data_IF_045539606438
#
_entry.id   IF_045539606438
#
_cell.length_a   1.000
_cell.length_b   1.000
_cell.length_c   1.000
_cell.angle_alpha   90.00
_cell.angle_beta   90.00
_cell.angle_gamma   90.00
#
_symmetry.space_group_name_H-M   'P 1'
#
loop_
_entity.id
_entity.type
_entity.pdbx_description
1 polymer ?
#
# COMPACT_ATOMS: atom_id res chain seq x y z
N UNK A 1 10.98 47.84 -14.35
CA UNK A 1 10.74 46.72 -13.24
C UNK A 1 10.04 46.90 -11.96
N UNK A 2 8.77 47.99 -11.85
CA UNK A 2 8.25 48.10 -10.46
C UNK A 2 6.80 47.36 -11.05
N UNK A 3 6.05 46.88 -12.16
CA UNK A 3 4.66 45.87 -12.33
C UNK A 3 4.83 44.90 -11.76
N UNK A 4 5.89 44.20 -11.62
CA UNK A 4 6.01 42.54 -11.42
C UNK A 4 5.87 42.70 -9.96
N UNK A 5 6.63 43.14 -9.18
CA UNK A 5 6.77 43.24 -7.60
C UNK A 5 4.90 43.45 -7.01
N UNK A 6 4.70 44.52 -8.05
CA UNK A 6 3.37 44.85 -7.15
C UNK A 6 1.98 43.87 -7.34
N UNK A 7 2.41 42.78 -8.56
CA UNK A 7 1.03 42.03 -8.52
C UNK A 7 1.55 40.57 -7.80
N UNK A 8 2.92 40.36 -7.14
CA UNK A 8 3.39 39.10 -6.63
C UNK A 8 2.87 39.62 -4.69
N UNK A 9 3.41 40.77 -4.83
CA UNK A 9 2.78 41.50 -3.23
C UNK A 9 1.39 41.57 -3.09
N UNK A 10 1.02 42.15 -4.00
CA UNK A 10 -0.73 41.93 -3.97
C UNK A 10 -1.67 40.33 -3.83
N UNK A 11 -0.89 39.41 -4.21
CA UNK A 11 -1.04 38.00 -4.33
C UNK A 11 -0.26 37.60 -3.11
N UNK A 12 0.34 37.85 -2.27
CA UNK A 12 0.99 37.51 -1.49
C UNK A 12 0.07 38.07 -0.36
N UNK A 13 -0.21 39.27 -0.02
CA UNK A 13 -1.46 40.01 0.86
C UNK A 13 -2.67 39.33 0.54
N UNK A 14 -3.32 39.17 -0.64
CA UNK A 14 -4.51 38.30 -0.48
C UNK A 14 -4.54 37.08 0.13
N UNK A 15 -3.50 35.99 0.12
CA UNK A 15 -3.85 34.58 0.36
C UNK A 15 -3.12 34.94 2.17
N UNK A 16 -2.22 36.42 2.72
CA UNK A 16 -2.07 36.23 3.78
C UNK A 16 -3.16 36.65 4.31
N UNK A 17 -4.46 37.43 3.74
CA UNK A 17 -5.27 37.91 4.38
C UNK A 17 -6.52 37.11 4.46
N UNK A 18 -6.41 36.40 3.53
CA UNK A 18 -7.11 34.93 3.22
C UNK A 18 -6.82 33.94 4.75
N UNK A 19 -6.21 33.50 4.87
CA UNK A 19 -5.52 32.93 5.82
C UNK A 19 -5.42 33.38 7.08
N UNK A 20 -5.72 34.29 7.14
CA UNK A 20 -5.50 35.22 8.76
C UNK A 20 -7.29 35.05 8.97
N UNK A 21 -7.91 35.56 7.87
CA UNK A 21 -9.51 35.13 8.13
C UNK A 21 -9.81 33.40 8.60
N UNK A 22 -9.35 32.92 7.65
CA UNK A 22 -9.55 31.32 8.18
C UNK A 22 -9.33 31.39 9.43
N UNK A 23 -8.14 31.95 10.01
CA UNK A 23 -7.41 31.36 11.00
C UNK A 23 -7.95 32.01 12.33
N UNK A 24 -8.54 33.38 12.19
CA UNK A 24 -9.20 33.78 13.39
C UNK A 24 -10.35 33.52 13.79
N UNK A 25 -11.30 32.94 12.81
CA UNK A 25 -12.71 32.34 12.32
C UNK A 25 -12.44 30.41 12.43
N UNK A 26 -11.46 29.55 12.33
CA UNK A 26 -11.39 28.25 12.81
C UNK A 26 -9.94 28.24 13.54
N UNK A 27 -9.62 28.29 13.58
CA UNK A 27 -7.93 27.94 14.19
C UNK A 27 -7.80 26.55 14.54
N UNK A 28 -8.75 25.91 15.34
CA UNK A 28 -9.20 24.30 16.01
C UNK A 28 -9.65 23.57 15.03
N UNK A 29 -10.64 24.03 13.83
CA UNK A 29 -10.90 23.94 13.04
C UNK A 29 -10.04 23.18 11.71
N UNK A 30 -9.23 23.89 11.66
CA UNK A 30 -8.06 23.92 10.78
C UNK A 30 -6.87 22.65 11.13
N UNK A 31 -6.08 22.10 12.41
CA UNK A 31 -5.92 21.72 13.32
C UNK A 31 -6.28 20.06 13.05
N UNK A 32 -7.65 20.47 13.13
CA UNK A 32 -8.76 18.92 13.66
C UNK A 32 -8.69 18.36 12.25
N UNK A 33 -9.38 19.27 10.97
CA UNK A 33 -8.73 18.94 9.98
C UNK A 33 -7.63 18.01 9.59
N UNK A 34 -6.66 18.14 9.64
CA UNK A 34 -5.24 17.53 9.22
C UNK A 34 -5.73 16.01 10.51
N UNK A 35 -5.67 16.25 11.38
CA UNK A 35 -5.95 15.16 12.34
C UNK A 35 -7.26 14.11 11.28
N UNK A 36 -8.32 14.54 10.76
CA UNK A 36 -9.41 13.51 10.85
C UNK A 36 -8.55 13.26 9.32
N UNK A 37 -7.78 14.37 8.40
CA UNK A 37 -7.46 13.47 7.15
C UNK A 37 -6.13 12.68 7.11
N UNK A 38 -5.61 12.51 8.20
CA UNK A 38 -4.26 11.66 8.36
C UNK A 38 -5.10 10.46 9.09
N UNK A 39 -6.10 10.25 10.07
CA UNK A 39 -6.65 9.00 10.65
C UNK A 39 -7.68 8.36 9.27
N UNK A 40 -7.95 9.10 8.82
CA UNK A 40 -8.49 8.54 7.14
C UNK A 40 -7.85 7.91 6.30
N UNK A 41 -6.46 8.54 5.85
CA UNK A 41 -5.35 7.93 5.40
C UNK A 41 -4.91 6.68 6.08
N UNK A 42 -4.68 6.67 7.38
CA UNK A 42 -4.37 5.48 7.94
C UNK A 42 -5.67 3.81 8.05
N UNK A 43 -6.40 4.63 8.40
CA UNK A 43 -7.53 3.52 8.42
C UNK A 43 -7.85 3.31 6.99
N UNK A 44 -7.63 4.00 6.00
CA UNK A 44 -7.38 3.52 4.64
C UNK A 44 -6.30 2.04 4.31
N UNK A 45 -4.89 2.64 4.88
CA UNK A 45 -4.13 1.89 4.86
C UNK A 45 -4.42 0.43 6.13
N UNK A 46 -4.70 0.89 7.25
CA UNK A 46 -5.22 -0.32 8.18
C UNK A 46 -6.61 -1.13 6.74
N UNK A 47 -7.00 -0.54 6.65
CA UNK A 47 -8.04 -2.19 5.73
C UNK A 47 -7.66 -2.26 4.63
N UNK A 48 -6.47 -2.05 3.90
CA UNK A 48 -5.65 -2.45 3.20
C UNK A 48 -4.94 -3.43 3.50
N UNK A 49 -4.34 -3.48 4.90
CA UNK A 49 -3.63 -4.12 5.41
C UNK A 49 -3.88 -5.49 5.94
N UNK A 50 -5.78 -5.71 6.31
CA UNK A 50 -6.48 -6.65 6.34
C UNK A 50 -6.70 -7.29 5.65
N UNK A 51 -6.95 -6.54 4.45
CA UNK A 51 -7.23 -7.38 3.02
C UNK A 51 -6.08 -8.21 2.49
N UNK A 52 -5.00 -7.46 2.66
CA UNK A 52 -3.31 -8.51 2.42
C UNK A 52 -3.02 -9.85 3.45
N UNK A 53 -3.83 -9.44 4.70
CA UNK A 53 -3.81 -10.46 6.10
C UNK A 53 -4.59 -11.59 5.24
N UNK A 54 -5.87 -10.99 4.72
CA UNK A 54 -6.84 -12.35 4.49
C UNK A 54 -6.49 -13.17 3.25
N UNK A 55 -5.23 -12.49 2.10
CA UNK A 55 -5.15 -12.73 1.07
C UNK A 55 -3.89 -13.94 1.06
N UNK A 56 -3.30 -14.03 2.29
CA UNK A 56 -2.38 -14.58 3.23
C UNK A 56 -2.64 -16.14 4.01
N UNK A 57 -3.88 -15.79 4.11
CA UNK A 57 -4.53 -17.19 4.65
C UNK A 57 -4.08 -18.46 4.53
N UNK A 58 -3.74 -18.79 5.58
CA UNK A 58 -3.08 -20.42 4.74
C UNK A 58 -4.75 -21.52 3.85
N UNK A 59 -3.93 -22.33 3.21
CA UNK A 59 -5.36 -22.86 2.14
C UNK A 59 -4.72 -23.93 2.47
N UNK A 60 -5.77 -25.53 2.66
CA UNK A 60 -5.59 -26.73 2.51
C UNK A 60 -5.71 -27.17 1.33
N UNK A 61 -4.78 -27.81 0.30
CA UNK A 61 -4.79 -27.97 -0.89
C UNK A 61 -5.11 -29.43 -0.85
N UNK A 62 -5.19 -30.26 0.40
CA UNK A 62 -6.10 -31.40 0.48
C UNK A 62 -7.08 -31.50 -0.16
N UNK A 63 -8.23 -30.53 -0.18
CA UNK A 63 -9.31 -30.00 -0.30
C UNK A 63 -9.48 -30.14 -1.89
N UNK A 64 -8.50 -30.05 -2.65
CA UNK A 64 -8.54 -29.78 -4.00
C UNK A 64 -8.06 -30.73 -4.89
N UNK A 65 -9.08 -32.08 -4.69
CA UNK A 65 -8.39 -32.85 -5.59
C UNK A 65 -8.75 -33.20 -7.20
N UNK A 66 -9.51 -32.30 -7.47
CA UNK A 66 -9.48 -31.83 -8.90
C UNK A 66 -9.01 -30.71 -9.65
N UNK A 67 -8.05 -31.11 -10.46
CA UNK A 67 -7.54 -29.93 -11.18
C UNK A 67 -8.31 -28.90 -11.75
N UNK A 68 -9.35 -29.64 -12.42
CA UNK A 68 -10.75 -28.61 -12.91
C UNK A 68 -11.05 -27.50 -11.89
N UNK A 69 -10.83 -27.57 -10.68
CA UNK A 69 -11.02 -26.30 -9.77
C UNK A 69 -10.26 -25.43 -10.04
N UNK A 70 -8.38 -25.46 -10.02
CA UNK A 70 -7.88 -24.57 -9.97
C UNK A 70 -7.64 -23.91 -11.70
N UNK A 71 -8.49 -23.86 -12.75
CA UNK A 71 -8.54 -23.49 -13.94
C UNK A 71 -9.72 -22.52 -14.24
N UNK A 72 -10.58 -22.83 -12.72
CA UNK A 72 -12.06 -21.80 -12.36
C UNK A 72 -11.94 -20.98 -11.58
N UNK A 73 -10.67 -20.91 -10.94
CA UNK A 73 -10.58 -19.93 -9.94
C UNK A 73 -10.28 -18.51 -10.54
N UNK A 74 -11.41 -17.46 -10.28
CA UNK A 74 -10.91 -16.10 -10.57
C UNK A 74 -9.49 -15.32 -9.83
N UNK A 75 -8.61 -14.88 -10.19
CA UNK A 75 -7.69 -14.35 -9.40
C UNK A 75 -8.36 -12.73 -8.36
N UNK A 76 -8.65 -13.11 -7.95
CA UNK A 76 -9.73 -12.48 -6.64
C UNK A 76 -9.07 -12.01 -5.68
N UNK A 77 -9.36 -10.99 -5.16
CA UNK A 77 -8.78 -10.15 -3.65
C UNK A 77 -9.44 -11.04 -2.50
N UNK A 78 -10.46 -11.74 -2.85
CA UNK A 78 -10.44 -12.84 -1.76
C UNK A 78 -9.65 -14.35 -2.03
N UNK A 79 -9.29 -14.44 -3.19
CA UNK A 79 -8.47 -15.65 -2.85
C UNK A 79 -7.00 -15.90 -2.57
N UNK A 80 -6.97 -17.16 -1.67
CA UNK A 80 -5.62 -17.56 -1.32
C UNK A 80 -3.95 -16.86 -1.97
N UNK A 81 -3.34 -16.33 -1.70
CA UNK A 81 -2.28 -16.00 -2.36
C UNK A 81 -1.94 -17.68 -3.17
N UNK A 82 -1.75 -18.25 -2.00
CA UNK A 82 -0.77 -20.43 -2.15
C UNK A 82 -1.89 -20.76 -3.06
N UNK A 83 -3.29 -20.27 -3.59
CA UNK A 83 -3.73 -20.98 -5.07
C UNK A 83 -3.85 -20.05 -6.14
N UNK A 84 -3.49 -19.00 -6.06
CA UNK A 84 -2.98 -18.01 -7.34
C UNK A 84 -1.95 -18.49 -7.73
N UNK A 85 -0.69 -18.44 -6.89
CA UNK A 85 0.69 -18.80 -7.47
C UNK A 85 0.49 -20.64 -8.15
N UNK A 86 -0.34 -21.92 -7.43
CA UNK A 86 -0.71 -22.51 -7.54
C UNK A 86 -1.39 -22.57 -9.26
N UNK A 87 -2.60 -21.82 -9.23
CA UNK A 87 -3.19 -21.52 -10.93
C UNK A 87 -2.36 -20.45 -11.92
N UNK A 88 -1.36 -20.03 -12.06
CA UNK A 88 -0.61 -19.18 -12.75
C UNK A 88 0.08 -20.67 -12.85
N UNK A 89 1.09 -21.37 -12.15
CA UNK A 89 1.99 -22.34 -12.77
C UNK A 89 1.16 -23.44 -13.20
N UNK A 90 -0.09 -23.40 -13.45
CA UNK A 90 -1.02 -24.61 -13.78
C UNK A 90 -1.49 -24.44 -15.20
N UNK A 91 -1.44 -22.81 -15.32
CA UNK A 91 -2.11 -21.86 -16.83
C UNK A 91 -0.75 -22.12 -17.29
N UNK A 92 0.04 -21.65 -16.92
CA UNK A 92 1.31 -21.29 -17.99
C UNK A 92 1.87 -23.33 -18.21
N UNK A 93 2.19 -24.05 -17.89
CA UNK A 93 2.14 -25.34 -18.00
C UNK A 93 1.19 -26.00 -19.17
N UNK A 94 -0.09 -25.74 -18.95
CA UNK A 94 -1.37 -25.83 -19.76
C UNK A 94 -1.01 -24.84 -21.15
N UNK A 95 -0.78 -23.93 -20.88
CA UNK A 95 -0.18 -23.12 -22.29
C UNK A 95 0.74 -23.63 -23.22
N UNK A 96 1.95 -24.35 -22.61
CA UNK A 96 2.91 -24.77 -23.12
C UNK A 96 2.37 -26.09 -23.77
N UNK A 97 1.73 -27.08 -22.98
CA UNK A 97 1.25 -28.12 -23.78
C UNK A 97 0.49 -28.01 -24.44
N UNK A 98 -0.59 -27.07 -24.84
CA UNK A 98 -1.48 -26.75 -25.91
C UNK A 98 -0.61 -26.16 -26.77
N UNK A 99 0.40 -25.42 -26.95
CA UNK A 99 1.01 -24.69 -28.14
C UNK A 99 1.82 -25.95 -28.12
N UNK A 100 2.16 -27.23 -27.87
CA UNK A 100 3.20 -27.82 -28.26
C UNK A 100 2.15 -28.54 -29.26
N UNK A 101 1.07 -29.20 -28.76
CA UNK A 101 0.07 -29.68 -29.31
C UNK A 101 -0.37 -29.34 -31.02
N UNK A 102 -0.79 -27.72 -30.55
CA UNK A 102 -1.28 -27.73 -31.71
C UNK A 102 -0.25 -26.79 -33.54
N UNK A 103 1.02 -26.74 -32.65
CA UNK A 103 2.03 -26.82 -33.50
C UNK A 103 2.84 -28.30 -33.66
N UNK A 104 2.36 -29.07 -34.10
CA UNK A 104 3.02 -30.33 -34.29
C UNK A 104 3.89 -30.71 -35.24
N UNK A 105 4.11 -30.11 -35.75
CA UNK A 105 5.73 -29.83 -36.69
C UNK A 105 6.58 -28.58 -36.03
N UNK A 106 6.49 -28.18 -35.08
CA UNK A 106 7.61 -27.51 -34.44
C UNK A 106 8.59 -27.95 -33.31
N UNK A 107 9.93 -28.06 -33.73
CA UNK A 107 10.77 -28.17 -32.34
C UNK A 107 11.03 -27.13 -31.23
N UNK A 108 9.53 -26.92 -30.70
CA UNK A 108 9.16 -26.03 -29.37
C UNK A 108 9.44 -27.29 -28.73
N UNK A 109 10.41 -26.97 -27.89
CA UNK A 109 10.71 -28.02 -26.41
C UNK A 109 10.00 -26.99 -25.43
N UNK A 110 9.02 -27.72 -24.67
CA UNK A 110 8.23 -27.46 -23.52
C UNK A 110 9.43 -27.09 -22.31
N UNK A 111 9.28 -25.53 -21.81
CA UNK A 111 10.44 -25.51 -20.83
C UNK A 111 10.49 -26.30 -19.77
N UNK A 112 11.83 -26.69 -18.81
CA UNK A 112 11.74 -27.44 -17.46
C UNK A 112 10.54 -26.82 -16.74
N UNK A 113 10.11 -27.59 -16.13
CA UNK A 113 9.37 -27.42 -14.94
C UNK A 113 9.46 -25.89 -13.82
N UNK A 114 10.76 -26.53 -13.36
CA UNK A 114 11.72 -25.67 -12.91
C UNK A 114 11.60 -24.04 -13.44
N UNK A 115 11.51 -24.00 -14.84
CA UNK A 115 11.55 -22.63 -15.25
C UNK A 115 10.26 -22.00 -15.18
N UNK A 116 9.35 -22.82 -15.46
CA UNK A 116 7.94 -22.37 -15.28
C UNK A 116 7.55 -21.83 -14.13
N UNK A 117 8.05 -22.92 -13.04
CA UNK A 117 7.87 -22.80 -11.60
C UNK A 117 8.71 -21.37 -11.16
N UNK A 118 9.58 -20.74 -11.74
CA UNK A 118 10.19 -19.38 -11.27
C UNK A 118 9.73 -18.09 -11.94
N UNK A 119 9.03 -18.63 -13.32
CA UNK A 119 8.39 -17.80 -13.98
C UNK A 119 6.78 -17.59 -13.03
N UNK A 120 6.43 -18.41 -12.42
CA UNK A 120 4.86 -18.55 -11.86
C UNK A 120 5.25 -17.88 -10.37
N UNK A 121 6.34 -17.75 -9.68
CA UNK A 121 6.81 -17.65 -8.41
C UNK A 121 6.94 -15.86 -8.56
N UNK A 122 7.50 -15.58 -9.49
CA UNK A 122 7.86 -13.99 -9.88
C UNK A 122 6.52 -13.36 -10.17
N UNK A 123 5.72 -13.67 -11.11
CA UNK A 123 4.82 -13.02 -11.43
C UNK A 123 3.24 -13.20 -9.80
N UNK A 124 3.57 -13.91 -9.33
CA UNK A 124 2.87 -14.33 -7.58
C UNK A 124 3.47 -13.12 -6.45
N UNK A 125 4.89 -13.01 -7.18
CA UNK A 125 5.01 -12.07 -6.21
C UNK A 125 4.68 -10.68 -6.06
N UNK A 126 5.22 -10.64 -8.04
CA UNK A 126 4.57 -9.02 -8.48
C UNK A 126 3.17 -8.64 -8.17
N UNK A 127 2.28 -9.94 -8.27
CA UNK A 127 0.54 -9.86 -8.52
C UNK A 127 0.53 -9.22 -6.79
N UNK A 128 1.24 -9.70 -5.90
CA UNK A 128 1.07 -9.54 -4.74
C UNK A 128 1.60 -8.02 -4.24
N UNK A 129 2.72 -7.59 -4.79
CA UNK A 129 3.32 -6.14 -4.44
C UNK A 129 2.28 -5.24 -5.24
N UNK A 130 1.75 -5.16 -6.94
CA UNK A 130 1.13 -4.44 -7.06
C UNK A 130 -0.47 -4.25 -6.42
N UNK A 131 -1.17 -5.19 -5.71
CA UNK A 131 -2.30 -5.41 -5.50
C UNK A 131 -2.69 -4.88 -3.89
N UNK A 132 -1.37 -5.67 -3.51
CA UNK A 132 -1.77 -5.72 -1.84
C UNK A 132 -0.58 -4.38 -0.99
N UNK A 133 0.93 -4.72 -1.22
CA UNK A 133 1.49 -3.66 -0.95
C UNK A 133 1.91 -2.24 -1.26
N UNK A 134 1.53 -2.20 -2.51
CA UNK A 134 1.61 -1.19 -3.22
C UNK A 134 0.68 0.03 -2.70
N UNK A 135 -0.25 -0.12 -2.87
CA UNK A 135 -1.63 0.82 -2.15
C UNK A 135 -1.28 1.00 -0.34
N UNK A 136 -0.92 0.48 0.17
CA UNK A 136 -0.18 0.49 1.54
C UNK A 136 0.99 1.42 2.02
N UNK A 137 2.02 0.73 0.42
CA UNK A 137 3.05 1.52 1.00
C UNK A 137 2.95 2.96 0.46
N UNK A 138 2.08 3.69 -0.72
CA UNK A 138 1.87 4.85 -1.32
C UNK A 138 1.17 5.41 0.28
N UNK A 139 0.07 4.83 1.17
CA UNK A 139 -0.46 5.68 2.43
C UNK A 139 0.61 5.90 3.73
N UNK A 140 1.68 4.78 3.42
CA UNK A 140 2.60 4.83 4.13
C UNK A 140 3.71 5.89 3.81
N UNK A 141 3.78 6.59 2.82
CA UNK A 141 5.06 7.19 2.55
C UNK A 141 4.54 8.80 2.82
N UNK A 142 2.66 8.67 2.77
CA UNK A 142 2.37 9.98 2.80
C UNK A 142 1.82 10.69 4.51
N UNK A 143 2.34 9.56 5.00
CA UNK A 143 2.33 9.76 6.70
C UNK A 143 3.22 11.01 7.33
N UNK A 144 4.24 10.78 7.33
CA UNK A 144 5.40 12.16 7.11
C UNK A 144 5.28 13.02 6.49
N UNK A 145 4.79 13.45 5.18
CA UNK A 145 4.98 14.64 4.60
C UNK A 145 3.74 15.38 5.42
N UNK A 146 2.22 14.40 5.30
CA UNK A 146 1.37 15.21 5.95
C UNK A 146 1.31 15.44 7.91
N UNK A 147 2.13 14.85 8.46
CA UNK A 147 2.71 15.13 9.89
C UNK A 147 3.36 16.40 9.78
N UNK A 148 4.17 16.66 8.94
CA UNK A 148 5.04 17.91 8.65
C UNK A 148 4.36 18.86 8.55
N UNK A 149 3.02 19.16 7.19
CA UNK A 149 2.37 20.21 7.09
C UNK A 149 1.50 20.26 8.31
N UNK A 150 0.76 19.35 9.02
CA UNK A 150 0.15 19.59 10.37
C UNK A 150 1.34 20.49 11.54
N UNK A 151 2.52 20.28 11.33
CA UNK A 151 3.12 20.73 12.39
C UNK A 151 3.28 22.72 11.98
N UNK A 152 3.52 22.64 10.21
CA UNK A 152 3.65 24.15 10.34
C UNK A 152 1.86 24.91 10.02
N UNK A 153 0.81 24.02 9.65
CA UNK A 153 -0.24 24.62 9.98
C UNK A 153 -0.20 25.28 11.71
N UNK A 154 0.07 24.46 12.21
CA UNK A 154 -0.28 24.39 14.12
C UNK A 154 0.59 26.05 14.49
N UNK A 155 1.87 25.97 13.85
CA UNK A 155 2.73 26.91 14.34
C UNK A 155 2.43 28.58 13.60
N UNK A 156 1.78 27.54 12.23
CA UNK A 156 1.02 29.25 11.70
C UNK A 156 -0.05 30.12 12.21
N UNK A 157 -0.75 29.09 12.63
CA UNK A 157 -2.16 29.17 13.53
C UNK A 157 -1.92 29.78 14.95
N UNK A 158 -1.13 29.50 15.29
CA UNK A 158 -0.50 29.49 16.92
C UNK A 158 -0.15 30.92 16.89
N UNK A 159 0.92 31.16 16.14
CA UNK A 159 1.62 32.71 15.83
C UNK A 159 0.31 33.52 15.15
N UNK A 160 -0.38 33.12 14.82
CA UNK A 160 -1.22 34.62 14.15
C UNK A 160 -2.29 34.63 14.98
N UNK A 161 -2.48 33.83 15.84
CA UNK A 161 -3.78 33.76 16.85
C UNK A 161 -3.21 34.51 17.98
N UNK A 162 -2.09 34.29 18.20
CA UNK A 162 -1.55 34.85 19.48
C UNK A 162 -0.67 36.69 19.07
N UNK A 163 -0.85 37.26 17.94
CA UNK A 163 0.16 38.38 17.70
C UNK A 163 -0.33 39.57 18.40
N UNK A 164 -1.01 39.44 19.55
CA UNK A 164 -1.49 40.48 20.78
C UNK A 164 -0.54 40.47 21.76
N UNK A 165 -0.30 39.50 22.15
CA UNK A 165 0.54 39.02 23.39
C UNK A 165 1.41 37.92 23.42
N UNK A 166 2.87 38.18 23.74
CA UNK A 166 3.94 37.40 23.91
C UNK A 166 3.86 36.78 25.16
N UNK A 167 2.74 35.75 25.19
CA UNK A 167 3.10 34.97 26.50
C UNK A 167 3.81 33.58 26.39
N UNK A 168 4.59 33.67 27.05
CA UNK A 168 5.48 32.65 26.61
C UNK A 168 5.21 31.08 27.02
N UNK A 169 4.70 30.76 27.83
CA UNK A 169 3.60 29.35 27.76
C UNK A 169 2.52 29.15 26.99
N UNK A 170 2.03 29.71 26.66
CA UNK A 170 0.82 29.97 25.26
C UNK A 170 1.79 29.57 23.82
N UNK A 171 2.96 30.32 23.81
CA UNK A 171 3.45 29.89 22.68
C UNK A 171 5.04 28.50 22.74
N UNK A 172 4.81 27.88 23.66
CA UNK A 172 5.06 26.34 24.19
C UNK A 172 4.22 25.67 23.53
N UNK A 173 3.11 25.55 24.45
CA UNK A 173 1.99 25.08 24.11
C UNK A 173 1.56 24.69 22.41
N UNK A 174 1.38 25.87 21.85
CA UNK A 174 0.99 25.55 20.22
C UNK A 174 2.20 24.79 19.28
N UNK A 175 3.81 24.83 19.87
CA UNK A 175 4.49 24.33 19.00
C UNK A 175 4.64 22.93 19.52
N UNK A 176 4.60 22.74 21.18
CA UNK A 176 4.29 21.11 21.48
C UNK A 176 3.08 20.69 20.80
N UNK A 177 1.79 21.65 20.69
CA UNK A 177 0.41 20.83 19.81
C UNK A 177 0.95 20.45 18.12
N UNK A 178 1.80 21.71 17.69
CA UNK A 178 2.31 21.35 16.15
C UNK A 178 3.38 20.11 16.31
N UNK A 179 4.23 19.85 17.10
CA UNK A 179 4.94 18.85 17.01
C UNK A 179 4.64 17.33 17.36
N UNK A 180 3.11 17.36 17.73
CA UNK A 180 2.64 15.74 17.84
C UNK A 180 1.91 15.88 16.59
N UNK A 181 1.81 16.47 15.83
CA UNK A 181 0.98 15.74 14.12
C UNK A 181 2.14 15.22 13.25
N UNK A 182 3.80 15.64 13.75
CA UNK A 182 4.71 14.93 12.51
C UNK A 182 5.22 13.65 13.55
N UNK A 183 4.96 13.23 14.93
CA UNK A 183 5.34 12.26 15.81
C UNK A 183 3.98 11.42 15.24
N UNK A 184 2.93 11.89 15.22
CA UNK A 184 1.85 10.94 15.00
C UNK A 184 2.17 10.68 13.77
N UNK A 185 2.19 11.08 12.55
CA UNK A 185 2.41 11.04 11.22
C UNK A 185 4.18 9.61 11.19
N UNK A 186 5.21 9.95 11.73
CA UNK A 186 6.28 9.23 11.98
C UNK A 186 6.08 7.58 12.85
N UNK A 187 5.08 7.66 13.70
CA UNK A 187 4.68 6.21 14.45
C UNK A 187 3.52 5.29 13.46
N UNK A 188 2.96 6.44 11.98
CA UNK A 188 1.99 5.36 11.75
C UNK A 188 2.62 5.25 10.75
N UNK A 189 3.42 5.94 9.81
CA UNK A 189 4.59 5.76 9.07
C UNK A 189 5.39 4.03 9.60
N UNK A 190 5.92 3.95 10.75
CA UNK A 190 6.74 3.25 10.74
C UNK A 190 6.25 1.70 11.38
N UNK A 191 4.55 2.35 11.91
CA UNK A 191 3.76 0.98 12.21
C UNK A 191 3.52 -0.11 10.74
N UNK A 192 3.39 1.14 9.59
CA UNK A 192 2.94 0.46 8.34
C UNK A 192 3.90 -0.33 7.74
N UNK A 193 5.42 0.39 7.88
CA UNK A 193 6.38 -0.29 7.44
C UNK A 193 6.71 -1.55 8.16
N UNK A 194 6.90 -1.90 9.25
CA UNK A 194 6.67 -3.06 9.60
C UNK A 194 5.90 -4.13 9.52
N UNK A 195 4.76 -3.56 9.28
CA UNK A 195 3.45 -4.50 9.22
C UNK A 195 3.92 -4.63 7.52
N UNK A 196 4.21 -4.07 6.61
CA UNK A 196 4.70 -4.68 5.29
C UNK A 196 5.66 -5.46 5.21
N UNK A 197 6.94 -5.52 6.29
CA UNK A 197 7.71 -6.36 6.23
C UNK A 197 7.15 -7.74 6.82
N UNK A 198 6.29 -8.01 7.90
CA UNK A 198 5.35 -9.10 7.60
C UNK A 198 5.15 -9.90 7.08
N UNK A 199 3.86 -8.78 6.10
CA UNK A 199 3.40 -9.12 5.35
C UNK A 199 4.30 -9.57 3.48
N UNK A 200 5.24 -9.42 3.37
CA UNK A 200 6.34 -9.78 2.44
C UNK A 200 7.17 -11.29 2.90
N UNK A 201 7.16 -11.44 4.00
CA UNK A 201 7.75 -12.86 4.74
C UNK A 201 6.48 -13.80 4.40
N UNK A 202 5.23 -13.42 4.94
CA UNK A 202 4.47 -14.62 4.71
C UNK A 202 4.04 -15.04 3.48
N UNK A 203 4.32 -13.68 2.72
CA UNK A 203 3.61 -13.94 0.86
C UNK A 203 5.10 -14.81 0.66
N UNK A 204 6.25 -14.56 0.61
CA UNK A 204 7.03 -15.68 0.35
C UNK A 204 6.71 -17.21 0.47
N UNK A 205 6.13 -17.29 1.89
CA UNK A 205 6.28 -18.57 2.73
C UNK A 205 4.76 -19.03 1.76
N UNK A 206 3.57 -18.02 1.25
CA UNK A 206 2.69 -18.65 0.81
C UNK A 206 2.65 -18.93 -0.59
N UNK A 207 3.64 -18.13 -1.05
CA UNK A 207 3.85 -18.34 -2.52
C UNK A 207 4.65 -19.92 -2.55
N UNK A 208 5.68 -20.25 -2.12
CA UNK A 208 5.93 -21.48 -2.01
C UNK A 208 5.53 -22.62 -1.75
N UNK A 209 4.33 -22.95 -1.00
CA UNK A 209 3.96 -23.65 -0.21
C UNK A 209 2.23 -23.60 -1.60
N UNK A 210 2.06 -22.82 -1.98
CA UNK A 210 1.12 -23.37 -3.36
C UNK A 210 1.92 -23.83 -4.66
N UNK A 211 3.32 -23.33 -4.28
CA UNK A 211 3.85 -24.15 -6.16
C UNK A 211 4.32 -24.92 -5.47
N UNK A 212 4.85 -25.40 -3.96
CA UNK A 212 4.84 -26.82 -3.60
C UNK A 212 3.99 -27.97 -3.87
N UNK A 213 2.42 -27.43 -3.69
CA UNK A 213 1.70 -28.22 -3.54
C UNK A 213 0.89 -28.47 -4.97
N UNK A 214 1.31 -28.03 -6.03
CA UNK A 214 0.99 -28.28 -7.33
C UNK A 214 1.75 -29.23 -8.24
N UNK A 215 3.48 -28.96 -7.73
CA UNK A 215 3.93 -30.47 -8.09
C UNK A 215 4.24 -31.66 -7.40
N UNK A 216 3.30 -31.73 -6.14
CA UNK A 216 3.25 -32.85 -5.69
C UNK A 216 2.21 -33.36 -6.05
N UNK A 217 0.97 -32.59 -6.47
CA UNK A 217 -0.21 -33.06 -7.52
C UNK A 217 0.13 -34.02 -9.02
N UNK A 218 1.42 -33.44 -9.61
CA UNK A 218 2.66 -33.70 -11.09
C UNK A 218 3.00 -34.94 -10.79
N UNK A 219 3.11 -35.31 -9.88
CA UNK A 219 4.48 -36.60 -9.44
C UNK A 219 2.61 -37.46 -9.58
N UNK A 220 2.13 -37.66 -8.39
CA UNK A 220 0.80 -38.49 -8.32
C UNK A 220 0.09 -38.86 -9.27
N UNK A 221 0.15 -37.87 -10.68
CA UNK A 221 -0.50 -38.34 -12.01
C UNK A 221 0.00 -39.16 -12.93
N UNK A 222 1.32 -39.30 -12.50
CA UNK A 222 2.27 -40.16 -13.99
C UNK A 222 2.46 -41.87 -12.84
N UNK A 223 1.92 -41.69 -11.73
CA UNK A 223 2.05 -43.34 -11.28
C UNK A 223 0.78 -44.05 -11.37
#
# INVERSE_FOLDING_TARGET
MPAQDNIFNKMADGIITGLTYLINGYSGLLQLTVYFIMACVFAFALMKAYQSFRALSHFNFQNLKNRDGLNNLPASLKTPLAVISASFFHKAKQHYLDEKEKERNSDKVVPPDAFIRDAAYQFSERYFEEKFMEPISMMANLMPPMGFIGTIIGMVVHFLSNSGTLNSELTVAGIATALYTTFIGLVCFTFLEFLKKIFYSLAYKRIDEGLAAVADLGETANT
#
